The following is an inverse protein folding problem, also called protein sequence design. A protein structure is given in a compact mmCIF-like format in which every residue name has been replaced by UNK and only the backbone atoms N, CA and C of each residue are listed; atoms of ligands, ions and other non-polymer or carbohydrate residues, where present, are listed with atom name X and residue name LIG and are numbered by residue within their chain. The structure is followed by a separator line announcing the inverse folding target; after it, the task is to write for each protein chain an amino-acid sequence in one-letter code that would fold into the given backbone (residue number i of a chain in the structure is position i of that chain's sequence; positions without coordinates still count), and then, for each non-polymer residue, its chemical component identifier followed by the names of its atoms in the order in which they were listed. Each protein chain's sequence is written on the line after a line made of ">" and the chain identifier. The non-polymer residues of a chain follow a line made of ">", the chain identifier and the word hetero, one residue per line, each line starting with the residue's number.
data_IF_629549300204
#
_entry.id   IF_629549300204
#
_cell.length_a   1.000
_cell.length_b   1.000
_cell.length_c   1.000
_cell.angle_alpha   90.00
_cell.angle_beta   90.00
_cell.angle_gamma   90.00
#
_symmetry.space_group_name_H-M   'P 1'
#
loop_
_entity.id
_entity.type
_entity.pdbx_description
1 polymer ?
#
# COMPACT_ATOMS: atom_id res chain seq x y z
N UNK A 1 -0.90 -35.32 -5.61
CA UNK A 1 -1.75 -34.99 -7.12
C UNK A 1 -3.11 -35.69 -6.57
N UNK A 2 -4.14 -34.50 -6.76
CA UNK A 2 -5.64 -34.92 -6.90
C UNK A 2 -6.22 -33.91 -7.35
N UNK A 3 -6.77 -34.02 -8.89
CA UNK A 3 -7.22 -33.40 -9.15
C UNK A 3 -8.98 -33.50 -8.68
N UNK A 4 -9.45 -32.12 -8.22
CA UNK A 4 -11.14 -31.97 -8.75
C UNK A 4 -11.19 -30.74 -9.17
N UNK A 5 -11.69 -30.45 -10.19
CA UNK A 5 -13.06 -30.55 -10.58
C UNK A 5 -13.86 -29.40 -11.06
N UNK A 6 -14.21 -29.12 -12.21
CA UNK A 6 -14.56 -27.80 -12.48
C UNK A 6 -15.71 -27.48 -12.00
N UNK A 7 -16.18 -26.51 -11.83
CA UNK A 7 -17.46 -25.87 -11.44
C UNK A 7 -18.50 -25.60 -12.65
N UNK A 8 -19.60 -26.03 -12.49
CA UNK A 8 -20.34 -25.57 -13.74
C UNK A 8 -20.97 -23.90 -14.31
N UNK A 9 -20.33 -23.65 -15.20
CA UNK A 9 -21.40 -22.06 -15.32
C UNK A 9 -20.41 -21.34 -16.30
N UNK A 10 -19.08 -21.27 -16.11
CA UNK A 10 -17.70 -20.08 -16.93
C UNK A 10 -18.09 -20.32 -18.54
N UNK A 11 -19.12 -20.27 -19.41
CA UNK A 11 -18.43 -20.35 -21.27
C UNK A 11 -17.89 -19.33 -21.48
N UNK A 12 -17.04 -18.35 -20.99
CA UNK A 12 -16.57 -17.85 -21.06
C UNK A 12 -15.02 -18.16 -22.36
N UNK A 13 -15.22 -18.06 -23.47
CA UNK A 13 -14.17 -18.73 -24.25
C UNK A 13 -13.10 -17.95 -24.08
N UNK A 14 -11.93 -18.59 -23.44
CA UNK A 14 -10.78 -17.71 -22.96
C UNK A 14 -10.35 -16.44 -23.76
N UNK A 15 -10.55 -16.37 -25.22
CA UNK A 15 -10.03 -16.00 -26.02
C UNK A 15 -10.71 -14.37 -26.85
N UNK A 16 -12.12 -13.84 -26.23
CA UNK A 16 -13.12 -12.86 -26.58
C UNK A 16 -13.02 -11.82 -25.55
N UNK A 17 -12.65 -11.08 -25.49
CA UNK A 17 -12.88 -9.83 -23.98
C UNK A 17 -13.70 -8.41 -25.13
N UNK A 18 -13.84 -8.67 -26.11
CA UNK A 18 -14.79 -7.74 -26.93
C UNK A 18 -16.34 -8.10 -26.51
N UNK A 19 -16.77 -9.55 -26.16
CA UNK A 19 -18.14 -9.82 -26.17
C UNK A 19 -18.83 -10.09 -25.13
N UNK A 20 -18.20 -9.59 -23.56
CA UNK A 20 -19.20 -9.04 -22.33
C UNK A 20 -19.83 -8.24 -22.37
N UNK A 21 -21.11 -7.90 -22.59
CA UNK A 21 -22.04 -7.23 -22.40
C UNK A 21 -21.45 -6.06 -21.23
N UNK A 22 -21.76 -4.58 -21.21
CA UNK A 22 -21.36 -3.76 -20.07
C UNK A 22 -22.15 -3.79 -18.97
N UNK A 23 -22.50 -4.77 -18.02
CA UNK A 23 -22.96 -4.74 -17.18
C UNK A 23 -22.81 -5.58 -15.93
N UNK A 24 -22.06 -6.71 -16.17
CA UNK A 24 -21.73 -8.02 -15.44
C UNK A 24 -19.77 -7.63 -14.78
N UNK A 25 -19.18 -7.33 -15.64
CA UNK A 25 -17.66 -7.18 -14.53
C UNK A 25 -17.48 -6.50 -13.57
N UNK A 26 -17.38 -7.25 -12.41
CA UNK A 26 -16.97 -7.66 -11.41
C UNK A 26 -14.97 -7.20 -11.74
N UNK A 27 -15.01 -6.04 -10.95
CA UNK A 27 -13.29 -5.94 -11.74
C UNK A 27 -12.80 -6.74 -11.08
N UNK A 28 -12.00 -8.03 -11.51
CA UNK A 28 -11.66 -9.19 -11.55
C UNK A 28 -10.31 -8.82 -10.44
N UNK A 29 -10.24 -9.02 -8.87
CA UNK A 29 -8.98 -8.96 -8.93
C UNK A 29 -7.97 -9.89 -9.06
N UNK A 30 -6.97 -9.93 -9.06
CA UNK A 30 -6.25 -10.47 -10.06
C UNK A 30 -5.55 -11.78 -9.21
N UNK A 31 -6.41 -13.20 -9.18
CA UNK A 31 -6.55 -13.95 -8.22
C UNK A 31 -4.82 -14.86 -8.71
N UNK A 32 -3.95 -13.89 -8.45
CA UNK A 32 -2.23 -14.88 -8.41
C UNK A 32 -2.56 -16.03 -7.48
N UNK A 33 -2.22 -17.20 -7.02
CA UNK A 33 -1.53 -17.71 -6.07
C UNK A 33 -2.33 -18.03 -5.13
N UNK A 34 -3.97 -17.97 -4.46
CA UNK A 34 -4.55 -17.99 -3.59
C UNK A 34 -4.09 -19.30 -2.85
N UNK A 35 -4.03 -20.39 -3.42
CA UNK A 35 -3.35 -21.59 -2.69
C UNK A 35 -2.04 -21.21 -2.07
N UNK A 36 -1.49 -20.49 -2.20
CA UNK A 36 -0.18 -20.15 -1.78
C UNK A 36 0.52 -18.99 -0.98
N UNK A 37 -0.50 -18.63 -1.47
CA UNK A 37 -0.93 -17.26 -0.02
C UNK A 37 -2.65 -17.17 0.40
N UNK A 38 -2.80 -18.02 1.07
CA UNK A 38 -4.03 -17.12 1.01
C UNK A 38 -4.22 -15.55 1.48
N UNK A 39 -5.50 -15.01 1.44
CA UNK A 39 -6.15 -14.16 1.22
C UNK A 39 -5.94 -13.60 2.67
N UNK A 40 -5.05 -13.47 3.55
CA UNK A 40 -4.40 -13.72 4.78
C UNK A 40 -5.08 -12.05 5.56
N UNK A 41 -4.82 -11.29 4.17
CA UNK A 41 -5.54 -9.48 4.65
C UNK A 41 -6.85 -9.32 3.80
N UNK A 42 -7.37 -8.19 3.77
CA UNK A 42 -8.35 -7.49 3.28
C UNK A 42 -7.97 -6.34 3.42
N UNK A 43 -7.88 -5.31 2.17
CA UNK A 43 -8.40 -4.23 2.14
C UNK A 43 -9.11 -3.34 3.13
N UNK A 44 -8.20 -2.29 3.55
CA UNK A 44 -9.52 -1.62 4.71
C UNK A 44 -10.68 -1.48 3.60
N UNK A 45 -10.67 -0.59 2.49
CA UNK A 45 -11.74 -0.22 2.10
C UNK A 45 -10.90 -0.86 0.23
N UNK A 46 -11.70 -2.07 -0.33
CA UNK A 46 -11.10 -2.03 -1.44
C UNK A 46 -11.23 -1.05 -2.64
N UNK A 47 -11.93 -0.04 -2.34
CA UNK A 47 -12.19 1.28 -3.39
C UNK A 47 -11.53 2.37 -3.17
N UNK A 48 -11.14 2.35 -2.11
CA UNK A 48 -9.69 3.19 -1.64
C UNK A 48 -8.57 2.97 -1.69
N UNK A 49 -8.35 1.72 -2.43
CA UNK A 49 -6.52 1.25 -2.71
C UNK A 49 -6.47 0.14 -1.36
N UNK A 50 -5.56 -0.91 -2.04
CA UNK A 50 -5.05 -1.64 -1.31
C UNK A 50 -3.88 -1.64 -0.65
N UNK A 51 -4.48 -1.41 0.96
CA UNK A 51 -3.87 -1.01 2.19
C UNK A 51 -4.14 -1.98 3.07
N UNK A 52 -3.86 -2.36 4.14
CA UNK A 52 -3.69 -3.34 5.14
C UNK A 52 -2.80 -3.53 6.34
N UNK A 53 -3.13 -4.30 7.21
CA UNK A 53 -2.33 -4.39 8.34
C UNK A 53 -2.62 -5.64 9.10
N UNK A 54 -1.38 -6.51 9.30
CA UNK A 54 -1.58 -7.49 9.80
C UNK A 54 -0.72 -7.89 11.32
N UNK A 55 -0.54 -8.66 12.26
CA UNK A 55 0.34 -8.69 13.12
C UNK A 55 0.96 -10.26 13.32
N UNK A 56 2.19 -10.09 13.08
CA UNK A 56 2.87 -11.36 13.35
C UNK A 56 4.20 -11.24 14.36
N UNK A 57 3.86 -12.14 15.53
CA UNK A 57 4.23 -12.49 16.90
C UNK A 57 4.39 -10.83 17.37
N UNK A 58 5.32 -10.50 17.63
CA UNK A 58 5.12 -8.79 18.76
C UNK A 58 5.54 -7.84 17.41
N UNK A 59 5.36 -8.06 16.27
CA UNK A 59 4.73 -6.90 15.25
C UNK A 59 3.99 -6.86 14.29
N UNK A 60 3.42 -5.54 14.37
CA UNK A 60 2.21 -5.13 13.31
C UNK A 60 2.98 -4.78 12.31
N UNK A 61 2.65 -5.56 10.98
CA UNK A 61 3.43 -4.93 9.65
C UNK A 61 1.81 -4.26 8.74
N UNK A 62 2.21 -2.97 8.67
CA UNK A 62 1.18 -2.20 7.58
C UNK A 62 1.98 -2.06 6.69
N UNK A 63 0.73 -1.96 5.73
CA UNK A 63 1.40 -2.23 4.02
C UNK A 63 0.48 -1.20 3.56
N UNK A 64 1.59 -0.24 2.92
CA UNK A 64 0.84 0.78 1.94
C UNK A 64 0.63 1.10 0.52
N UNK A 65 -0.71 1.25 0.04
CA UNK A 65 -0.92 1.32 -1.16
C UNK A 65 0.10 3.34 -1.28
N UNK A 66 0.65 3.29 -2.33
CA UNK A 66 1.39 4.50 -2.45
C UNK A 66 0.92 5.21 -4.21
N UNK A 67 -0.54 4.53 -4.97
CA UNK A 67 -0.27 4.64 -6.42
C UNK A 67 -1.94 4.80 -6.29
N UNK A 68 -2.98 3.74 -5.88
CA UNK A 68 -4.35 3.96 -6.36
C UNK A 68 -4.46 5.79 -5.70
N UNK A 69 -4.71 6.08 -4.70
CA UNK A 69 -4.75 7.36 -3.92
C UNK A 69 -3.72 8.95 -4.07
N UNK A 70 -2.76 8.41 -5.37
CA UNK A 70 -1.60 9.23 -5.15
C UNK A 70 -2.08 10.58 -6.13
N UNK A 71 -1.25 12.29 -5.73
CA UNK A 71 -1.71 12.99 -6.57
C UNK A 71 -0.80 12.75 -7.85
N UNK A 72 -1.05 14.02 -8.60
CA UNK A 72 0.16 13.40 -9.69
C UNK A 72 1.26 13.68 -9.74
N UNK A 73 2.71 13.19 -10.08
CA UNK A 73 4.01 13.39 -9.76
C UNK A 73 3.95 15.11 -10.42
N UNK A 74 3.54 15.55 -11.61
CA UNK A 74 4.16 17.11 -12.06
C UNK A 74 3.47 18.07 -11.57
N UNK A 75 2.35 18.10 -10.11
CA UNK A 75 1.51 18.89 -9.34
C UNK A 75 2.93 19.34 -8.37
N UNK A 76 3.09 20.92 -8.13
CA UNK A 76 4.20 21.12 -7.15
C UNK A 76 4.04 20.57 -5.75
N UNK A 77 4.94 20.24 -5.43
CA UNK A 77 4.98 19.73 -3.68
C UNK A 77 4.69 20.96 -3.00
N UNK A 78 3.02 20.54 -2.06
CA UNK A 78 2.28 21.27 -1.28
C UNK A 78 1.73 20.84 -0.35
N UNK A 79 0.93 21.51 0.51
CA UNK A 79 0.87 20.36 1.68
C UNK A 79 -0.89 19.79 1.51
N UNK A 80 -1.25 19.95 0.27
CA UNK A 80 -2.32 19.37 0.12
C UNK A 80 -2.25 17.75 -0.87
N UNK A 81 -0.70 18.30 -1.69
CA UNK A 81 -0.16 17.12 -2.36
C UNK A 81 -0.05 15.63 -1.59
N UNK A 82 -0.74 14.42 -2.02
CA UNK A 82 -1.03 13.44 -1.03
C UNK A 82 -0.33 12.03 -1.94
N UNK A 83 0.71 11.88 -1.34
CA UNK A 83 0.88 9.79 -1.93
C UNK A 83 -0.20 8.90 -1.61
N UNK A 84 -0.66 9.05 -0.19
CA UNK A 84 -1.62 7.68 0.66
C UNK A 84 -3.34 8.72 0.42
N UNK A 85 -3.38 9.58 0.03
CA UNK A 85 -5.03 10.50 0.27
C UNK A 85 -4.96 10.74 1.93
N UNK A 86 -5.95 11.62 2.25
CA UNK A 86 -6.25 11.64 3.59
C UNK A 86 -6.78 10.38 4.61
N UNK A 87 -7.60 9.74 4.13
CA UNK A 87 -8.29 8.34 4.45
C UNK A 87 -7.00 7.46 4.77
N UNK A 88 -6.33 6.89 4.14
CA UNK A 88 -5.14 5.86 4.25
C UNK A 88 -4.11 6.48 5.05
N UNK A 89 -4.08 7.67 5.49
CA UNK A 89 -2.96 8.66 6.20
C UNK A 89 -3.65 8.45 7.54
N UNK A 90 -5.27 9.14 7.78
CA UNK A 90 -5.53 8.88 9.15
C UNK A 90 -5.76 7.20 9.61
N UNK A 91 -5.84 6.41 8.83
CA UNK A 91 -6.10 4.88 9.46
C UNK A 91 -4.49 4.36 9.27
N UNK A 92 -3.04 4.92 8.90
CA UNK A 92 -2.16 4.76 9.42
C UNK A 92 -1.66 5.04 10.92
N UNK A 93 -1.83 6.28 10.73
CA UNK A 93 -1.46 7.11 11.96
C UNK A 93 -2.33 6.55 13.43
N UNK A 94 -3.61 6.64 12.89
CA UNK A 94 -4.69 5.53 14.36
C UNK A 94 -4.01 3.78 14.40
N UNK A 95 -3.89 2.98 13.66
CA UNK A 95 -3.19 2.21 13.39
C UNK A 95 -1.93 1.97 14.23
N UNK A 96 -0.73 2.93 13.94
CA UNK A 96 0.30 3.29 14.71
C UNK A 96 0.38 3.53 16.54
N UNK A 97 -1.35 4.22 16.41
CA UNK A 97 -1.07 4.68 18.01
C UNK A 97 -1.82 3.50 18.56
N UNK A 98 -2.61 2.83 17.83
CA UNK A 98 -3.65 1.58 18.94
C UNK A 98 -3.02 0.50 18.74
N UNK A 99 -1.86 -0.04 17.87
CA UNK A 99 -1.18 -1.10 17.97
C UNK A 99 -0.39 -1.54 18.83
N UNK A 100 -0.77 -2.90 19.84
CA UNK A 100 -0.27 -2.86 20.91
C UNK A 100 1.24 -3.79 20.96
N UNK A 101 1.23 -4.09 19.78
CA UNK A 101 2.59 -4.76 19.06
C UNK A 101 4.04 -4.03 19.58
N UNK A 102 4.93 -4.93 19.93
CA UNK A 102 6.32 -3.67 20.43
C UNK A 102 6.58 -3.22 19.18
N UNK A 103 6.76 -4.19 17.82
CA UNK A 103 7.29 -3.41 16.96
C UNK A 103 6.27 -2.89 15.82
N UNK A 104 6.52 -2.23 14.79
CA UNK A 104 5.33 -1.14 13.62
C UNK A 104 6.63 -1.17 12.42
N UNK A 105 5.95 -1.73 11.84
CA UNK A 105 6.92 -1.81 10.45
C UNK A 105 5.95 -1.62 9.26
N UNK A 106 6.37 -0.09 9.06
CA UNK A 106 5.21 -0.07 7.81
C UNK A 106 5.84 -0.15 6.44
N UNK A 107 5.43 -0.97 5.46
CA UNK A 107 5.86 -0.76 3.68
C UNK A 107 5.52 0.00 3.05
N UNK A 108 6.21 0.58 2.34
CA UNK A 108 5.81 1.70 1.06
C UNK A 108 7.05 0.64 0.04
N UNK A 109 5.87 0.73 -1.24
CA UNK A 109 6.40 0.92 -2.30
C UNK A 109 7.24 1.68 -3.38
N UNK A 110 7.56 3.48 -2.62
CA UNK A 110 8.16 4.06 -2.72
C UNK A 110 9.14 4.69 -2.02
N UNK A 111 10.42 4.79 -2.45
CA UNK A 111 11.80 5.17 -1.79
C UNK A 111 11.55 6.35 -0.98
N UNK A 112 12.05 6.44 0.76
CA UNK A 112 11.62 7.55 1.40
C UNK A 112 13.53 8.07 1.53
N UNK A 113 14.37 7.79 0.81
CA UNK A 113 16.06 8.47 0.72
C UNK A 113 16.20 9.22 -0.64
N UNK A 114 16.31 10.45 -0.13
CA UNK A 114 16.74 11.31 -1.13
C UNK A 114 17.73 11.57 -1.69
N UNK A 115 18.65 10.23 -1.08
CA UNK A 115 20.18 10.59 -1.95
C UNK A 115 19.59 9.48 -3.03
N UNK A 116 19.05 8.55 -3.35
CA UNK A 116 18.75 7.46 -4.42
C UNK A 116 18.39 7.73 -5.06
N UNK A 117 17.38 9.36 -5.48
CA UNK A 117 17.17 9.27 -6.78
C UNK A 117 17.06 10.83 -6.82
N UNK A 118 17.95 12.23 -6.47
CA UNK A 118 17.82 13.18 -6.31
C UNK A 118 17.41 14.48 -7.20
N UNK A 119 17.22 13.79 -8.19
CA UNK A 119 16.43 14.86 -9.32
C UNK A 119 15.05 14.43 -9.92
N UNK A 120 14.66 13.08 -8.96
CA UNK A 120 13.29 12.73 -9.19
C UNK A 120 12.24 13.14 -8.21
N UNK A 121 10.84 13.17 -8.80
CA UNK A 121 10.05 13.52 -7.43
C UNK A 121 9.09 12.82 -7.72
N UNK A 122 9.54 11.81 -8.09
CA UNK A 122 8.54 9.88 -7.69
C UNK A 122 8.95 10.08 -6.78
N UNK A 123 8.96 10.27 -5.36
CA UNK A 123 9.06 9.83 -4.14
C UNK A 123 9.26 10.86 -2.79
N UNK A 124 8.69 10.20 -1.84
CA UNK A 124 8.73 10.77 -0.38
C UNK A 124 8.95 12.06 -0.09
N UNK A 125 10.48 11.77 -0.24
CA UNK A 125 11.37 12.98 -0.08
C UNK A 125 12.00 14.12 -1.02
N UNK A 126 11.21 14.04 -1.90
CA UNK A 126 10.84 14.73 -3.32
C UNK A 126 9.64 15.93 -3.58
N UNK A 127 8.84 14.93 -4.40
CA UNK A 127 7.79 15.74 -4.56
C UNK A 127 6.52 15.48 -3.62
N UNK A 128 7.07 15.03 -2.50
CA UNK A 128 5.96 14.96 -1.75
C UNK A 128 6.12 14.95 -0.14
N UNK A 129 7.54 15.95 -0.23
CA UNK A 129 8.08 15.82 1.08
C UNK A 129 7.23 17.05 2.35
N UNK A 130 6.38 17.37 1.90
CA UNK A 130 5.12 18.07 2.72
C UNK A 130 4.44 17.25 3.29
N UNK A 131 3.71 16.27 2.73
CA UNK A 131 2.95 15.31 3.41
C UNK A 131 4.09 14.00 4.40
N UNK A 132 5.47 13.73 3.69
CA UNK A 132 6.55 13.58 4.48
C UNK A 132 6.62 14.07 5.79
N UNK A 133 6.54 15.09 5.96
CA UNK A 133 6.69 15.99 6.90
C UNK A 133 5.68 15.99 7.75
N UNK A 134 4.43 15.45 7.49
CA UNK A 134 3.44 15.42 8.64
C UNK A 134 3.61 13.86 9.45
N UNK A 135 4.33 13.04 8.86
CA UNK A 135 4.90 11.53 9.66
C UNK A 135 5.80 12.07 10.58
N UNK A 136 6.89 12.91 9.90
CA UNK A 136 8.33 13.53 10.17
C UNK A 136 7.66 14.36 12.15
N UNK A 137 7.01 14.68 11.63
CA UNK A 137 6.33 15.72 13.51
C UNK A 137 5.63 14.34 13.97
N UNK A 138 4.75 14.05 13.60
CA UNK A 138 3.84 13.30 14.28
C UNK A 138 5.04 12.10 14.93
N UNK A 139 6.25 11.55 14.36
CA UNK A 139 7.03 10.91 14.91
C UNK A 139 8.07 11.36 15.91
N UNK A 140 8.16 12.86 15.69
CA UNK A 140 8.73 14.11 16.61
C UNK A 140 7.69 14.21 18.09
N UNK A 141 6.35 14.20 17.93
CA UNK A 141 5.91 14.17 18.97
C UNK A 141 5.24 12.55 19.82
N UNK A 142 5.65 11.85 18.99
CA UNK A 142 5.85 9.98 19.52
C UNK A 142 7.01 9.66 19.64
N UNK A 143 7.86 9.96 20.70
CA UNK A 143 9.26 9.56 21.22
C UNK A 143 9.20 7.69 21.28
N UNK A 144 8.13 7.02 21.81
CA UNK A 144 7.77 5.30 22.11
C UNK A 144 7.66 5.41 20.87
N UNK A 145 6.95 5.67 19.81
CA UNK A 145 6.43 5.06 18.41
C UNK A 145 7.33 5.42 17.71
N UNK A 146 8.56 6.48 17.50
CA UNK A 146 9.58 6.28 17.23
C UNK A 146 10.58 5.48 17.33
N UNK A 147 11.03 5.23 18.27
CA UNK A 147 11.94 4.23 18.54
C UNK A 147 11.63 2.57 18.28
N UNK A 148 9.86 2.65 17.66
CA UNK A 148 9.28 1.04 17.64
C UNK A 148 9.24 1.25 16.54
N UNK A 149 9.07 1.84 15.59
CA UNK A 149 8.72 2.09 14.02
C UNK A 149 10.15 2.24 13.12
N UNK A 150 9.92 1.04 12.37
CA UNK A 150 10.75 0.50 10.87
C UNK A 150 9.76 1.12 9.89
N UNK A 151 10.32 2.15 8.83
CA UNK A 151 9.59 2.09 7.30
C UNK A 151 11.01 1.15 6.50
N UNK A 152 10.11 0.36 5.95
CA UNK A 152 10.98 -0.62 4.77
C UNK A 152 10.35 -0.14 2.84
N UNK A 153 11.31 0.41 2.19
CA UNK A 153 10.91 0.60 1.10
C UNK A 153 11.62 0.37 -0.27
N UNK A 154 11.55 0.21 -1.23
CA UNK A 154 11.36 -0.49 -2.50
C UNK A 154 11.64 0.22 -3.64
N UNK A 155 11.24 -0.40 -4.68
CA UNK A 155 11.53 0.89 -6.20
C UNK A 155 12.82 1.03 -6.82
N UNK A 156 13.44 1.24 -6.00
CA UNK A 156 14.85 1.89 -6.56
C UNK A 156 15.73 -0.06 -7.40
N UNK A 157 15.67 -0.76 -7.22
CA UNK A 157 16.10 -1.62 -7.87
C UNK A 157 17.90 -1.56 -7.36
N UNK A 158 17.73 -1.13 -6.58
CA UNK A 158 19.16 -1.42 -5.74
C UNK A 158 18.90 -1.56 -4.34
N UNK A 159 19.76 -1.78 -3.15
CA UNK A 159 20.17 -1.67 -1.80
C UNK A 159 20.60 -0.04 -1.53
N UNK A 160 20.15 0.38 -0.49
CA UNK A 160 20.99 1.23 -0.28
C UNK A 160 20.54 1.91 1.42
#
# INVERSE_FOLDING_TARGET
>A
VQVLGSVPGDTCPSDDLDSCQVGSCQVGLLHINQARFPDTHRSVDEADGNYFSFVSGDAEIFVLDTRSNRDPDFLPNRPWKSMLGLTQRNWLMTGLTSSSATWKIVISTVTANIQARPANIDHWMSGFRDEAAVFKDFFAANAALKASTVMITADLHTGG
#
